data_IF_055391395190
#
_entry.id   IF_055391395190
#
_cell.length_a   1.000
_cell.length_b   1.000
_cell.length_c   1.000
_cell.angle_alpha   90.00
_cell.angle_beta   90.00
_cell.angle_gamma   90.00
#
_symmetry.space_group_name_H-M   'P 1'
#
loop_
_entity.id
_entity.type
_entity.pdbx_description
1 polymer ?
#
# COMPACT_ATOMS: atom_id res chain seq x y z
N UNK A 1 -14.69 5.61 -9.03
CA UNK A 1 -14.98 4.40 -7.79
C UNK A 1 -13.47 3.77 -7.96
N UNK A 2 -13.21 3.85 -6.76
CA UNK A 2 -11.55 3.11 -6.89
C UNK A 2 -12.30 1.71 -6.39
N UNK A 3 -11.35 0.57 -6.91
CA UNK A 3 -12.37 -1.13 -6.39
C UNK A 3 -11.45 -1.48 -6.12
N UNK A 4 -12.21 -1.46 -4.55
CA UNK A 4 -11.45 -2.04 -3.28
C UNK A 4 -11.07 -3.92 -3.18
N UNK A 5 -11.44 -4.12 -4.58
CA UNK A 5 -11.19 -5.81 -5.01
C UNK A 5 -10.04 -6.20 -4.68
N UNK A 6 -8.96 -6.07 -4.82
CA UNK A 6 -7.45 -6.00 -4.54
C UNK A 6 -7.53 -6.37 -2.84
N UNK A 7 -8.26 -5.58 -2.10
CA UNK A 7 -8.50 -6.02 -0.60
C UNK A 7 -8.84 -7.07 -0.33
N UNK A 8 -9.32 -8.11 -1.04
CA UNK A 8 -9.96 -9.70 -0.87
C UNK A 8 -9.12 -10.53 -1.36
N UNK A 9 -8.23 -9.84 -2.31
CA UNK A 9 -6.90 -11.02 -2.90
C UNK A 9 -5.84 -10.94 -2.00
N UNK A 10 -5.79 -12.23 -1.40
CA UNK A 10 -5.01 -13.19 -0.87
C UNK A 10 -3.05 -12.66 -1.49
N UNK A 11 -3.08 -12.02 -0.88
CA UNK A 11 -1.57 -11.21 -1.22
C UNK A 11 -0.92 -10.86 -0.17
N UNK A 12 0.60 -10.95 -0.37
CA UNK A 12 1.43 -10.76 1.05
C UNK A 12 1.68 -9.27 0.58
N UNK A 13 2.37 -8.65 1.81
CA UNK A 13 2.92 -7.32 1.60
C UNK A 13 4.08 -7.30 0.72
N UNK A 14 4.74 -6.27 -0.23
CA UNK A 14 5.68 -6.57 -0.82
C UNK A 14 6.88 -6.10 0.13
N UNK A 15 7.68 -7.80 0.55
CA UNK A 15 8.80 -7.44 0.43
C UNK A 15 9.90 -6.66 -0.09
N UNK A 16 10.97 -6.18 0.74
CA UNK A 16 11.66 -4.98 0.14
C UNK A 16 12.25 -4.97 -1.77
N UNK A 17 12.38 -6.12 -1.95
CA UNK A 17 12.50 -6.24 -3.32
C UNK A 17 11.67 -5.43 -4.56
N UNK A 18 12.29 -4.29 -5.12
CA UNK A 18 11.41 -3.49 -6.25
C UNK A 18 10.69 -4.15 -6.78
N UNK A 19 10.08 -5.15 -7.05
CA UNK A 19 10.07 -6.00 -8.12
C UNK A 19 8.19 -5.30 -8.23
N UNK A 20 7.66 -5.27 -7.75
CA UNK A 20 6.12 -4.31 -7.66
C UNK A 20 5.97 -2.91 -7.95
N UNK A 21 7.06 -1.99 -8.22
CA UNK A 21 6.68 -0.65 -8.33
C UNK A 21 6.21 0.32 -7.67
N UNK A 22 6.31 -0.41 -5.94
CA UNK A 22 5.30 -0.26 -5.73
C UNK A 22 6.33 0.45 -4.28
N UNK A 23 5.75 2.52 -4.09
CA UNK A 23 6.39 3.18 -3.29
C UNK A 23 6.28 4.03 -2.39
N UNK A 24 4.87 3.42 -1.76
CA UNK A 24 4.44 3.69 -0.41
C UNK A 24 3.31 2.24 -0.19
N UNK A 25 3.82 1.96 1.49
CA UNK A 25 2.55 0.88 1.39
C UNK A 25 2.28 1.68 3.27
N UNK A 26 1.09 0.80 3.31
CA UNK A 26 0.83 1.04 4.54
C UNK A 26 -0.32 -0.26 4.96
N UNK A 27 0.02 -0.91 6.13
CA UNK A 27 -0.51 -2.71 6.73
C UNK A 27 -1.70 -1.31 7.81
N UNK A 28 -2.93 -1.86 7.80
CA UNK A 28 -3.79 -2.37 8.48
C UNK A 28 -4.21 -3.38 8.99
N UNK A 29 -5.22 -3.37 10.36
CA UNK A 29 -5.80 -4.89 11.36
C UNK A 29 -6.81 -4.72 10.64
N UNK A 30 -7.90 -4.16 9.85
CA UNK A 30 -8.92 -3.84 9.55
C UNK A 30 -9.16 -3.20 8.06
N UNK A 31 -10.18 -4.40 7.31
CA UNK A 31 -10.48 -3.94 5.88
C UNK A 31 -10.96 -2.51 5.96
N UNK A 32 -11.63 -2.18 6.86
CA UNK A 32 -12.37 -0.79 6.57
C UNK A 32 -11.31 0.50 6.69
N UNK A 33 -10.22 0.22 7.81
CA UNK A 33 -9.27 1.53 7.65
C UNK A 33 -8.16 1.36 6.70
N UNK A 34 -8.20 -0.01 5.95
CA UNK A 34 -7.63 0.44 4.34
C UNK A 34 -8.48 1.05 3.62
N UNK A 35 -9.67 0.80 3.31
CA UNK A 35 -10.82 1.34 2.77
C UNK A 35 -10.91 2.99 3.24
N UNK A 36 -10.73 3.42 3.78
CA UNK A 36 -10.81 4.86 4.19
C UNK A 36 -9.64 5.40 3.85
N UNK A 37 -8.23 4.89 3.57
CA UNK A 37 -7.68 5.32 2.63
C UNK A 37 -7.53 5.21 1.74
N UNK A 38 -8.34 4.28 1.09
CA UNK A 38 -8.40 4.89 -0.41
C UNK A 38 -9.64 5.83 -0.87
N UNK A 39 -10.24 5.98 0.52
CA UNK A 39 -11.05 7.70 -0.18
C UNK A 39 -10.35 8.52 -0.10
N UNK A 40 -9.12 8.52 0.71
CA UNK A 40 -8.54 9.85 0.94
C UNK A 40 -7.41 10.26 0.08
N UNK A 41 -6.90 8.75 -0.62
CA UNK A 41 -5.68 9.08 -1.82
C UNK A 41 -6.09 9.65 -2.73
N UNK A 42 -5.55 10.62 -2.93
CA UNK A 42 -5.08 11.27 -4.31
C UNK A 42 -4.40 10.46 -5.22
N UNK A 43 -4.41 10.14 -6.39
CA UNK A 43 -3.56 8.96 -7.31
C UNK A 43 -3.39 10.60 -8.15
N UNK A 44 -2.27 10.47 -8.70
CA UNK A 44 -1.64 11.44 -9.76
C UNK A 44 -1.91 10.44 -10.62
N UNK A 45 -1.59 11.11 -12.35
CA UNK A 45 -1.78 10.33 -13.24
C UNK A 45 -0.36 9.33 -13.29
N UNK A 46 -0.50 7.91 -13.68
CA UNK A 46 0.19 7.10 -13.64
C UNK A 46 0.87 6.09 -12.37
N UNK A 47 -0.10 6.81 -11.47
CA UNK A 47 0.00 5.82 -10.36
C UNK A 47 -1.26 5.22 -10.33
N UNK A 48 -1.07 3.73 -9.42
CA UNK A 48 -2.34 2.85 -9.48
C UNK A 48 -1.87 2.65 -7.76
N UNK A 49 -3.16 2.10 -7.64
CA UNK A 49 -3.19 1.51 -5.87
C UNK A 49 -3.28 -0.04 -6.09
N UNK A 50 -2.91 -0.53 -5.43
CA UNK A 50 -2.50 -2.27 -5.46
C UNK A 50 -2.53 -2.31 -3.51
N UNK A 51 -3.17 -3.52 -3.38
CA UNK A 51 -3.49 -4.21 -1.99
C UNK A 51 -3.38 -5.15 -2.09
N UNK A 52 -3.56 -5.88 -1.26
CA UNK A 52 -3.94 -7.43 -0.48
C UNK A 52 -4.04 -7.71 1.17
N UNK A 53 -4.82 -8.85 1.22
CA UNK A 53 -4.38 -9.11 2.50
C UNK A 53 -3.76 -10.57 2.38
N UNK A 54 -3.42 -10.77 3.72
CA UNK A 54 -2.61 -11.76 4.38
C UNK A 54 -2.83 -12.23 6.16
N UNK A 55 -2.48 -13.35 6.04
CA UNK A 55 -2.47 -13.64 7.23
C UNK A 55 -1.32 -13.92 7.97
N UNK A 56 -0.95 -13.34 9.03
CA UNK A 56 0.72 -13.43 9.66
C UNK A 56 -0.11 -14.72 10.98
N UNK A 57 1.09 -15.07 11.70
CA UNK A 57 1.09 -16.07 12.44
C UNK A 57 0.12 -15.52 13.97
N UNK A 58 -0.09 -13.82 14.11
CA UNK A 58 -0.92 -13.34 15.01
C UNK A 58 -2.15 -12.75 14.34
N UNK A 59 -2.24 -12.82 13.10
CA UNK A 59 -3.76 -12.11 13.25
C UNK A 59 -3.80 -11.95 11.41
N UNK A 60 -5.19 -11.52 10.73
CA UNK A 60 -5.46 -11.25 9.63
C UNK A 60 -4.81 -9.53 9.51
N UNK A 61 -4.07 -9.43 8.11
CA UNK A 61 -3.71 -7.91 7.78
C UNK A 61 -4.26 -7.45 6.55
N UNK A 62 -4.53 -6.17 6.61
CA UNK A 62 -5.17 -5.84 5.02
C UNK A 62 -3.44 -4.97 4.79
N UNK A 63 -3.47 -4.50 3.84
CA UNK A 63 -2.38 -3.72 3.27
C UNK A 63 -2.73 -2.87 2.15
N UNK A 64 -2.48 -1.34 1.60
CA UNK A 64 -2.74 -0.84 0.66
C UNK A 64 -1.13 -0.25 0.46
N UNK A 65 -1.09 -0.26 -1.25
CA UNK A 65 0.13 0.60 -1.46
C UNK A 65 -0.41 1.25 -2.55
N UNK A 66 0.75 2.25 -3.07
CA UNK A 66 0.79 3.08 -3.95
C UNK A 66 1.92 2.15 -5.11
N UNK A 67 1.59 2.02 -6.35
CA UNK A 67 2.24 1.59 -7.37
C UNK A 67 2.23 2.87 -8.51
N UNK A 68 3.70 2.80 -9.33
CA UNK A 68 3.92 3.86 -9.90
C UNK A 68 3.99 3.38 -11.07
N UNK A 69 3.43 3.80 -12.04
CA UNK A 69 4.21 3.18 -13.49
C UNK A 69 6.09 3.58 -13.90
N UNK A 70 5.87 4.45 -13.64
CA UNK A 70 7.25 5.18 -13.68
C UNK A 70 7.76 5.65 -12.33
N UNK A 71 9.01 5.04 -12.15
CA UNK A 71 9.56 5.22 -10.60
C UNK A 71 10.69 6.51 -11.03
N UNK A 72 11.08 6.74 -12.03
CA UNK A 72 11.84 7.97 -12.83
C UNK A 72 10.70 9.48 -12.19
N UNK A 73 9.68 9.63 -12.51
CA UNK A 73 8.77 10.36 -11.90
C UNK A 73 8.39 10.49 -10.66
N UNK A 74 8.38 9.47 -9.84
CA UNK A 74 8.03 9.26 -8.12
C UNK A 74 9.54 10.00 -7.26
N UNK A 75 9.63 11.72 -7.46
CA UNK A 75 10.90 12.63 -7.46
C UNK A 75 11.06 12.36 -5.89
N UNK A 76 11.09 11.14 -5.41
CA UNK A 76 11.54 10.83 -4.04
C UNK A 76 11.54 9.74 -3.65
N UNK A 77 12.79 8.85 -4.37
CA UNK A 77 12.87 7.48 -4.12
C UNK A 77 12.96 7.15 -2.35
N UNK A 78 13.41 8.02 -2.05
CA UNK A 78 13.69 8.15 -0.58
C UNK A 78 12.73 8.25 0.86
N UNK A 79 11.48 8.71 0.30
CA UNK A 79 9.98 8.71 0.88
C UNK A 79 9.33 7.72 0.82
N UNK A 80 10.01 6.43 0.56
CA UNK A 80 9.58 4.87 0.57
C UNK A 80 9.90 4.46 1.83
N UNK A 81 10.26 5.10 3.22
CA UNK A 81 10.06 4.40 4.10
C UNK A 81 9.68 5.82 5.25
N UNK A 82 8.75 6.72 5.36
CA UNK A 82 8.53 6.90 6.70
C UNK A 82 7.57 6.88 7.00
N UNK A 83 6.74 6.07 7.86
CA UNK A 83 6.07 5.34 8.69
C UNK A 83 6.85 4.52 9.69
N UNK A 84 7.52 4.41 10.72
CA UNK A 84 8.13 3.70 11.48
C UNK A 84 8.55 4.82 12.81
N UNK A 85 7.58 5.59 13.03
CA UNK A 85 7.84 6.02 14.50
C UNK A 85 6.13 6.56 14.68
N UNK A 86 5.43 5.99 15.65
CA UNK A 86 4.34 6.57 16.62
C UNK A 86 5.16 5.73 18.16
N UNK A 87 5.42 7.14 18.89
CA UNK A 87 6.10 6.47 20.12
C UNK A 87 7.78 7.08 20.84
N UNK A 88 7.39 8.61 20.59
CA UNK A 88 7.85 9.46 21.90
C UNK A 88 7.67 10.56 21.61
#
# INVERSE_FOLDING_TARGET
MITDNFLDEARDVPSTTPMERVVAWSIFRSREDARKLLDHVHLAPGQALVGGHGQDSVAPYWWVGVQVQDMSQWGNATAVNKRGRLGD
#
